data_IF_335703925295
#
_entry.id   IF_335703925295
#
_cell.length_a   1.000
_cell.length_b   1.000
_cell.length_c   1.000
_cell.angle_alpha   90.00
_cell.angle_beta   90.00
_cell.angle_gamma   90.00
#
_symmetry.space_group_name_H-M   'P 1'
#
loop_
_entity.id
_entity.type
_entity.pdbx_description
1 polymer ?
#
# COMPACT_ATOMS: atom_id res chain seq x y z
N UNK A 1 -1.27 -8.55 32.31
CA UNK A 1 -0.58 -10.03 30.98
C UNK A 1 -1.27 -10.36 30.63
N UNK A 2 -1.82 -11.33 31.07
CA UNK A 2 -2.67 -12.75 30.49
C UNK A 2 -3.90 -12.10 29.75
N UNK A 3 -4.68 -11.29 29.91
CA UNK A 3 -5.69 -10.81 28.94
C UNK A 3 -5.20 -10.20 27.54
N UNK A 4 -3.59 -9.72 27.81
CA UNK A 4 -2.79 -8.89 26.24
C UNK A 4 -3.11 -10.34 25.35
N UNK A 5 -2.57 -10.99 26.03
CA UNK A 5 -1.97 -12.96 25.60
C UNK A 5 -3.30 -13.21 24.85
N UNK A 6 -4.22 -13.27 25.57
CA UNK A 6 -5.69 -14.23 25.44
C UNK A 6 -6.01 -12.82 23.99
N UNK A 7 -5.72 -11.61 24.38
CA UNK A 7 -6.24 -11.18 23.13
C UNK A 7 -5.34 -10.90 21.97
N UNK A 8 -4.20 -11.33 22.33
CA UNK A 8 -3.18 -11.40 21.12
C UNK A 8 -3.65 -13.00 20.43
N UNK A 9 -3.47 -13.82 21.19
CA UNK A 9 -3.79 -15.33 20.59
C UNK A 9 -4.99 -15.36 19.56
N UNK A 10 -6.56 -14.46 20.22
CA UNK A 10 -7.52 -14.46 19.52
C UNK A 10 -7.36 -14.07 17.95
N UNK A 11 -6.60 -12.96 18.04
CA UNK A 11 -6.30 -12.02 16.72
C UNK A 11 -5.35 -12.86 16.00
N UNK A 12 -4.24 -13.25 16.57
CA UNK A 12 -3.29 -14.55 15.71
C UNK A 12 -4.52 -15.45 15.00
N UNK A 13 -5.16 -16.25 15.77
CA UNK A 13 -5.85 -16.80 15.13
C UNK A 13 -6.79 -16.49 13.68
N UNK A 14 -7.75 -15.40 14.13
CA UNK A 14 -7.99 -14.59 13.20
C UNK A 14 -7.57 -14.31 11.68
N UNK A 15 -6.33 -13.43 11.91
CA UNK A 15 -5.57 -12.93 10.99
C UNK A 15 -4.62 -14.81 10.13
N UNK A 16 -4.38 -15.55 10.48
CA UNK A 16 -3.70 -17.01 10.32
C UNK A 16 -4.40 -17.39 9.31
N UNK A 17 -6.27 -17.28 9.75
CA UNK A 17 -7.26 -18.06 9.03
C UNK A 17 -7.53 -17.01 7.85
N UNK A 18 -7.46 -15.61 8.00
CA UNK A 18 -7.88 -15.02 7.08
C UNK A 18 -7.29 -14.75 5.79
N UNK A 19 -5.58 -14.69 6.10
CA UNK A 19 -4.55 -15.01 5.26
C UNK A 19 -4.56 -15.82 4.14
N UNK A 20 -4.87 -17.08 4.48
CA UNK A 20 -5.05 -17.69 3.78
C UNK A 20 -6.52 -17.60 2.42
N UNK A 21 -7.76 -17.24 2.97
CA UNK A 21 -9.00 -17.16 2.78
C UNK A 21 -8.87 -15.87 1.58
N UNK A 22 -8.14 -15.08 1.83
CA UNK A 22 -7.90 -13.67 0.76
C UNK A 22 -6.86 -14.47 -0.08
N UNK A 23 -6.54 -15.28 -0.20
CA UNK A 23 -5.43 -16.43 -1.42
C UNK A 23 -6.44 -17.07 -2.31
N UNK A 24 -7.84 -17.11 -1.72
CA UNK A 24 -8.63 -17.79 -2.83
C UNK A 24 -8.94 -16.84 -3.68
N UNK A 25 -8.75 -17.53 -4.66
CA UNK A 25 -9.57 -16.83 -6.58
C UNK A 25 -10.87 -16.16 -6.30
N UNK A 26 -11.69 -16.45 -5.74
CA UNK A 26 -12.99 -15.57 -5.52
C UNK A 26 -13.31 -14.56 -4.33
N UNK A 27 -12.38 -15.15 -3.47
CA UNK A 27 -12.52 -14.32 -1.97
C UNK A 27 -11.67 -12.81 -2.53
N UNK A 28 -10.25 -13.39 -3.09
CA UNK A 28 -9.22 -12.16 -3.40
C UNK A 28 -10.16 -11.34 -4.59
N UNK A 29 -10.81 -11.75 -5.39
CA UNK A 29 -11.81 -11.12 -6.10
C UNK A 29 -12.57 -9.68 -5.87
N UNK A 30 -13.32 -10.34 -4.65
CA UNK A 30 -13.84 -9.18 -3.88
C UNK A 30 -13.26 -8.32 -2.97
N UNK A 31 -12.07 -8.58 -2.48
CA UNK A 31 -11.18 -8.20 -0.84
C UNK A 31 -9.82 -7.11 -1.95
N UNK A 32 -9.92 -8.04 -2.95
CA UNK A 32 -8.23 -7.56 -3.46
C UNK A 32 -8.87 -5.22 -3.81
N UNK A 33 -7.80 -4.55 -3.15
CA UNK A 33 -7.64 -3.28 -3.57
C UNK A 33 -9.13 -2.92 -2.86
N UNK A 34 -9.26 -3.07 -1.34
CA UNK A 34 -10.37 -2.75 -1.32
C UNK A 34 -9.33 -2.54 0.83
N UNK A 35 -10.61 -2.01 1.69
CA UNK A 35 -9.71 -1.89 3.08
C UNK A 35 -9.57 -3.28 2.92
N UNK A 36 -10.18 -4.53 3.18
CA UNK A 36 -10.26 -5.37 3.73
C UNK A 36 -8.85 -6.45 3.95
N UNK A 37 -8.07 -6.23 2.68
CA UNK A 37 -6.84 -6.19 2.89
C UNK A 37 -5.77 -5.56 4.21
N UNK A 38 -6.12 -4.00 4.05
CA UNK A 38 -5.65 -3.36 4.96
C UNK A 38 -5.93 -3.82 6.50
N UNK A 39 -7.20 -4.03 6.71
CA UNK A 39 -8.24 -4.53 7.86
C UNK A 39 -7.29 -5.86 8.58
N UNK A 40 -7.11 -7.17 7.15
CA UNK A 40 -6.74 -8.45 7.64
C UNK A 40 -5.39 -7.82 8.39
N UNK A 41 -4.14 -6.91 7.82
CA UNK A 41 -2.88 -6.70 8.06
C UNK A 41 -2.53 -5.82 9.24
N UNK A 42 -3.84 -5.13 9.80
CA UNK A 42 -3.82 -4.32 11.21
C UNK A 42 -4.32 -5.44 11.97
N UNK A 43 -5.23 -6.58 11.83
CA UNK A 43 -5.72 -7.28 13.09
C UNK A 43 -4.55 -8.09 13.49
N UNK A 44 -3.45 -8.50 12.30
CA UNK A 44 -2.04 -8.99 12.55
C UNK A 44 -1.57 -8.36 13.24
N UNK A 45 -1.03 -7.08 12.84
CA UNK A 45 -0.07 -6.17 13.71
C UNK A 45 -0.17 -5.20 14.83
N UNK A 46 -1.81 -4.79 15.03
CA UNK A 46 -2.01 -3.99 16.22
C UNK A 46 -3.02 -5.85 16.89
N UNK A 47 -3.67 -6.36 16.87
CA UNK A 47 -4.18 -7.05 17.57
C UNK A 47 -3.47 -8.14 17.94
N UNK A 48 -3.02 -9.13 16.97
CA UNK A 48 -1.75 -9.78 17.61
C UNK A 48 -0.38 -9.62 18.28
N UNK A 49 0.39 -8.78 17.33
CA UNK A 49 1.83 -8.56 17.52
C UNK A 49 1.85 -7.27 18.76
N UNK A 50 1.14 -6.57 18.39
CA UNK A 50 0.50 -5.18 19.33
C UNK A 50 0.50 -5.61 20.76
N UNK A 51 -0.69 -6.47 20.76
CA UNK A 51 -1.12 -6.70 22.29
C UNK A 51 -0.25 -7.81 22.74
N UNK A 52 0.43 -8.60 22.12
CA UNK A 52 1.58 -9.76 22.68
C UNK A 52 2.25 -8.73 23.38
N UNK A 53 3.42 -7.86 22.00
CA UNK A 53 4.34 -7.14 22.84
C UNK A 53 3.83 -6.16 23.76
N UNK A 54 2.76 -5.23 24.16
CA UNK A 54 2.23 -4.84 25.20
C UNK A 54 2.26 -5.65 26.51
N UNK A 55 1.90 -6.93 26.43
CA UNK A 55 2.00 -8.49 27.30
C UNK A 55 3.11 -8.36 28.12
N UNK A 56 4.24 -8.66 27.02
CA UNK A 56 5.45 -8.79 27.31
C UNK A 56 6.23 -7.16 28.09
N UNK A 57 6.06 -6.68 27.74
CA UNK A 57 5.98 -4.88 28.01
C UNK A 57 5.61 -5.06 29.60
N UNK A 58 4.63 -4.92 30.04
CA UNK A 58 4.06 -5.05 31.33
C UNK A 58 4.23 -6.38 31.85
N UNK A 59 4.94 -7.29 31.99
CA UNK A 59 5.68 -8.19 32.60
C UNK A 59 7.24 -7.68 32.52
N UNK A 60 7.80 -7.02 31.82
CA UNK A 60 9.21 -7.00 31.92
C UNK A 60 9.94 -6.06 32.33
N UNK A 61 8.89 -4.71 31.95
CA UNK A 61 9.62 -3.23 32.76
C UNK A 61 9.85 -3.64 34.35
N UNK A 62 8.57 -3.75 34.75
CA UNK A 62 8.55 -3.67 36.22
C UNK A 62 9.47 -4.67 36.93
N UNK A 63 9.93 -5.57 36.18
CA UNK A 63 11.27 -6.59 36.32
C UNK A 63 12.83 -6.22 36.23
N UNK A 64 12.78 -4.95 35.01
CA UNK A 64 14.33 -4.66 34.69
C UNK A 64 14.60 -3.88 35.71
N UNK A 65 13.40 -2.87 35.98
CA UNK A 65 13.27 -1.73 36.83
C UNK A 65 13.60 -1.73 37.93
N UNK A 66 13.36 -2.99 38.97
CA UNK A 66 13.22 -3.90 40.06
C UNK A 66 12.45 -2.86 41.27
N UNK A 67 11.27 -2.91 39.95
CA UNK A 67 9.73 -1.77 40.67
C UNK A 67 8.62 -2.34 40.46
N UNK A 68 7.73 -1.78 41.01
CA UNK A 68 6.46 -1.94 41.18
C UNK A 68 5.57 -1.44 40.07
N UNK A 69 4.23 -1.73 39.39
CA UNK A 69 3.81 -1.01 38.20
C UNK A 69 2.93 0.23 39.26
N UNK A 70 3.31 1.57 38.69
CA UNK A 70 2.19 2.57 39.00
C UNK A 70 1.35 2.19 39.15
N UNK A 71 0.13 1.74 37.97
CA UNK A 71 -1.10 1.87 38.37
C UNK A 71 -1.50 0.75 37.66
N UNK A 72 -2.46 -0.10 37.89
CA UNK A 72 -2.90 -1.58 37.50
C UNK A 72 -4.28 -1.08 36.57
N UNK A 73 -4.83 0.10 37.37
CA UNK A 73 -6.28 0.68 37.11
C UNK A 73 -6.08 0.94 35.65
N UNK A 74 -4.70 2.00 35.48
CA UNK A 74 -4.20 2.22 34.28
C UNK A 74 -3.74 1.63 33.44
N UNK A 75 -3.20 0.25 33.32
CA UNK A 75 -2.69 -1.44 32.77
C UNK A 75 -4.25 -1.56 31.63
N UNK A 76 -5.03 -1.48 32.92
CA UNK A 76 -7.00 -2.37 32.62
C UNK A 76 -7.21 -1.24 31.40
N UNK A 77 -6.92 -0.21 31.97
CA UNK A 77 -7.87 1.54 30.77
C UNK A 77 -6.89 1.13 29.74
N UNK A 78 -5.82 0.36 29.40
CA UNK A 78 -5.04 0.73 28.40
C UNK A 78 -5.81 -0.94 27.62
N UNK A 79 -5.83 -1.96 28.35
CA UNK A 79 -6.48 -2.89 27.82
C UNK A 79 -7.45 -3.11 26.84
N UNK A 80 -8.59 -1.93 27.88
CA UNK A 80 -9.76 -2.52 27.08
C UNK A 80 -9.77 -1.08 25.99
N UNK A 81 -9.18 -0.05 25.90
CA UNK A 81 -8.70 0.73 25.03
C UNK A 81 -8.32 0.41 23.89
N UNK A 82 -7.31 -0.57 23.53
CA UNK A 82 -6.26 -1.07 23.04
C UNK A 82 -7.64 -1.98 22.40
N UNK A 83 -7.98 -3.10 22.85
CA UNK A 83 -9.07 -4.58 22.69
C UNK A 83 -10.16 -3.70 21.84
N UNK A 84 -10.53 -2.20 22.46
CA UNK A 84 -11.57 -1.64 21.39
C UNK A 84 -11.31 -0.88 20.36
N UNK A 85 -10.00 -0.07 20.57
CA UNK A 85 -9.86 0.17 19.43
C UNK A 85 -9.67 -0.62 18.03
N UNK A 86 -8.64 -2.34 18.60
CA UNK A 86 -8.70 -2.62 17.52
C UNK A 86 -9.29 -3.28 16.88
N UNK A 87 -10.57 -3.63 17.16
CA UNK A 87 -11.98 -4.04 17.19
C UNK A 87 -12.91 -3.23 15.85
N UNK A 88 -13.33 -1.93 16.78
CA UNK A 88 -13.62 -0.76 15.79
C UNK A 88 -12.76 -0.71 14.44
N UNK A 89 -11.50 -0.89 14.79
CA UNK A 89 -10.80 -0.29 13.60
C UNK A 89 -10.70 -1.00 12.16
N UNK A 90 -10.70 -2.73 13.05
CA UNK A 90 -10.70 -4.14 12.05
C UNK A 90 -12.00 -3.89 11.52
N UNK A 91 -12.85 -3.97 12.61
CA UNK A 91 -14.82 -4.52 11.90
C UNK A 91 -15.00 -3.26 10.67
N UNK A 92 -14.52 -2.12 11.09
CA UNK A 92 -15.03 -0.77 10.08
C UNK A 92 -13.97 -1.10 8.78
N UNK A 93 -12.77 -1.51 8.40
CA UNK A 93 -12.21 -1.80 7.57
C UNK A 93 -13.02 -3.50 6.72
N UNK A 94 -12.97 -4.07 7.43
CA UNK A 94 -13.51 -5.42 6.71
C UNK A 94 -14.78 -5.33 6.15
N UNK A 95 -15.39 -4.22 7.19
CA UNK A 95 -17.01 -4.00 6.42
C UNK A 95 -17.03 -2.97 5.52
N UNK A 96 -15.86 -2.46 5.35
CA UNK A 96 -15.89 -1.39 4.04
C UNK A 96 -15.25 -2.11 3.34
N UNK A 97 -14.53 -2.78 3.01
CA UNK A 97 -14.14 -3.56 2.12
C UNK A 97 -14.93 -4.68 1.40
N UNK A 98 -15.65 -5.15 1.81
CA UNK A 98 -16.56 -6.58 1.72
C UNK A 98 -17.42 -5.36 0.75
N UNK A 99 -18.66 -4.29 1.47
CA UNK A 99 -19.39 -3.17 0.94
C UNK A 99 -18.58 -2.86 -0.42
N UNK A 100 -17.61 -1.64 -0.27
CA UNK A 100 -17.23 -1.58 -1.52
C UNK A 100 -16.71 -2.89 -2.53
N UNK A 101 -16.35 -4.04 -2.26
CA UNK A 101 -16.54 -4.54 -3.22
C UNK A 101 -17.33 -5.44 -3.92
N UNK A 102 -18.50 -5.48 -3.23
CA UNK A 102 -19.89 -6.02 -3.84
C UNK A 102 -20.57 -5.01 -4.20
N UNK A 103 -20.49 -3.57 -4.18
CA UNK A 103 -20.52 -2.38 -5.00
C UNK A 103 -20.21 -2.73 -6.42
N UNK A 104 -18.49 -2.66 -6.35
CA UNK A 104 -17.81 -3.08 -7.52
C UNK A 104 -18.29 -4.04 -8.24
N UNK A 105 -18.97 -5.35 -8.04
CA UNK A 105 -19.45 -6.64 -8.69
C UNK A 105 -20.88 -6.46 -9.10
N UNK A 106 -21.54 -5.79 -8.33
CA UNK A 106 -22.45 -5.54 -8.94
C UNK A 106 -23.15 -5.24 -10.17
N UNK A 107 -24.25 -6.09 -10.74
CA UNK A 107 -24.82 -6.03 -11.96
C UNK A 107 -26.30 -6.41 -12.24
N UNK A 108 -26.45 -5.46 -13.13
CA UNK A 108 -28.08 -5.21 -13.29
C UNK A 108 -28.40 -6.56 -13.90
N UNK A 109 -29.93 -6.88 -13.82
CA UNK A 109 -30.44 -7.58 -15.13
C UNK A 109 -29.77 -7.63 -16.32
N UNK A 110 -29.33 -6.61 -17.31
CA UNK A 110 -29.14 -6.47 -18.31
C UNK A 110 -27.19 -6.76 -18.35
N UNK A 111 -26.82 -6.82 -17.28
CA UNK A 111 -24.88 -7.23 -17.37
C UNK A 111 -24.05 -5.96 -17.06
N UNK A 112 -25.16 -4.65 -17.21
CA UNK A 112 -24.52 -3.61 -16.59
C UNK A 112 -24.27 -3.01 -15.19
N UNK A 113 -23.42 -1.98 -14.89
CA UNK A 113 -22.62 -1.94 -13.51
C UNK A 113 -23.65 -1.39 -13.11
N UNK A 114 -24.36 -1.51 -11.43
CA UNK A 114 -25.61 -1.19 -11.03
C UNK A 114 -25.15 0.27 -10.80
N UNK A 115 -23.52 0.83 -9.89
CA UNK A 115 -22.57 1.61 -9.73
C UNK A 115 -21.51 1.88 -10.54
N UNK A 116 -22.02 2.48 -11.83
CA UNK A 116 -20.84 2.87 -12.32
C UNK A 116 -20.33 4.21 -12.20
N UNK A 117 -20.51 5.26 -11.46
CA UNK A 117 -19.67 6.12 -10.89
C UNK A 117 -19.32 5.22 -9.74
N UNK A 118 -17.84 5.89 -9.62
CA UNK A 118 -16.88 4.85 -8.48
C UNK A 118 -17.15 6.17 -7.21
N UNK A 119 -17.50 6.45 -6.92
CA UNK A 119 -17.23 7.96 -6.02
C UNK A 119 -18.57 7.70 -4.96
N UNK A 120 -19.70 7.43 -5.55
CA UNK A 120 -20.99 6.42 -5.20
C UNK A 120 -20.15 5.24 -3.89
N UNK A 121 -19.54 4.67 -4.52
CA UNK A 121 -19.41 3.29 -4.10
C UNK A 121 -18.76 3.74 -2.78
N UNK A 122 -17.39 4.93 -3.45
CA UNK A 122 -16.72 5.75 -1.39
C UNK A 122 -17.32 6.15 -0.58
N UNK A 123 -18.49 7.09 -1.46
CA UNK A 123 -19.27 7.58 -0.50
C UNK A 123 -20.45 6.65 0.55
N UNK A 124 -20.64 5.88 0.00
CA UNK A 124 -20.98 4.38 1.06
C UNK A 124 -20.24 4.34 2.04
N UNK A 125 -18.99 4.17 2.39
CA UNK A 125 -17.87 3.37 2.99
C UNK A 125 -17.59 4.47 4.05
N UNK A 126 -17.36 6.04 3.80
CA UNK A 126 -16.74 7.49 4.28
C UNK A 126 -17.30 6.86 5.79
N UNK A 127 -18.62 6.52 6.34
CA UNK A 127 -18.99 6.61 7.31
C UNK A 127 -18.29 5.61 8.44
N UNK A 128 -17.73 4.64 7.96
CA UNK A 128 -16.97 3.70 7.87
C UNK A 128 -15.62 4.46 8.35
N UNK A 129 -14.91 5.24 7.80
CA UNK A 129 -13.47 5.77 8.23
C UNK A 129 -13.59 6.39 9.42
N UNK A 130 -15.34 7.16 9.65
CA UNK A 130 -15.30 7.50 10.85
C UNK A 130 -14.84 6.98 12.28
N UNK A 131 -15.44 5.67 11.81
CA UNK A 131 -15.03 4.37 12.90
C UNK A 131 -14.03 3.83 13.09
N UNK A 132 -13.24 4.12 11.87
CA UNK A 132 -11.85 3.77 12.36
C UNK A 132 -11.10 4.43 12.71
N UNK A 133 -11.51 6.04 12.44
CA UNK A 133 -10.27 7.34 13.04
C UNK A 133 -10.57 7.26 14.83
N UNK A 134 -12.09 6.86 15.16
CA UNK A 134 -12.29 6.50 16.52
C UNK A 134 -11.86 5.21 17.12
N UNK A 135 -12.02 4.11 16.77
CA UNK A 135 -11.05 3.00 16.88
C UNK A 135 -9.39 3.35 16.75
N UNK A 136 -8.77 4.20 16.11
CA UNK A 136 -7.28 4.57 16.17
C UNK A 136 -6.96 5.35 17.29
N UNK A 137 -8.12 6.62 17.26
CA UNK A 137 -7.34 7.32 18.71
C UNK A 137 -7.86 6.61 19.91
N UNK A 138 -8.85 5.38 20.38
CA UNK A 138 -8.98 4.50 21.39
C UNK A 138 -7.36 3.99 21.68
N UNK A 139 -7.03 3.30 20.39
CA UNK A 139 -5.77 2.02 20.32
C UNK A 139 -4.84 3.57 20.83
N UNK A 140 -4.38 4.36 20.26
CA UNK A 140 -3.41 5.77 20.87
C UNK A 140 -3.51 6.23 22.19
N UNK A 141 -4.52 6.51 22.68
CA UNK A 141 -4.97 6.65 24.00
C UNK A 141 -4.90 6.07 24.91
N UNK A 142 -4.79 4.35 24.87
CA UNK A 142 -4.53 3.49 25.25
C UNK A 142 -2.60 3.47 25.84
N UNK A 143 -1.98 3.67 24.32
CA UNK A 143 -0.62 3.19 23.93
C UNK A 143 0.04 4.77 25.17
N UNK A 144 -0.45 5.76 24.86
CA UNK A 144 -0.23 6.70 25.71
C UNK A 144 -0.47 6.57 27.18
N UNK A 145 -1.05 5.89 27.53
CA UNK A 145 -1.59 5.37 28.93
C UNK A 145 -0.40 4.47 29.28
N UNK A 146 -0.17 3.36 28.60
CA UNK A 146 0.78 2.42 28.90
C UNK A 146 2.08 3.05 29.01
N UNK A 147 2.68 4.11 28.17
CA UNK A 147 3.99 4.63 28.14
C UNK A 147 3.92 5.30 29.66
N UNK A 148 2.75 6.37 29.84
CA UNK A 148 2.83 6.90 30.77
C UNK A 148 2.99 6.12 32.21
N UNK A 149 2.17 4.89 32.26
CA UNK A 149 2.34 4.26 33.45
C UNK A 149 4.02 3.86 33.20
N UNK A 150 4.69 3.11 32.59
CA UNK A 150 5.77 2.52 32.74
C UNK A 150 7.04 3.85 32.83
N UNK A 151 6.65 5.00 32.41
CA UNK A 151 7.06 5.89 33.22
C UNK A 151 7.67 6.21 33.99
N UNK A 152 6.27 6.25 35.30
CA UNK A 152 6.03 6.61 36.41
C UNK A 152 6.62 5.35 37.39
N UNK A 153 6.52 3.81 36.47
CA UNK A 153 7.00 2.87 37.34
C UNK A 153 8.03 3.09 37.50
N UNK A 154 8.97 3.55 36.34
CA UNK A 154 10.36 3.17 36.39
C UNK A 154 10.95 4.48 37.27
N UNK A 155 10.31 5.82 37.38
CA UNK A 155 10.63 6.91 38.42
C UNK A 155 10.42 6.92 39.51
N UNK A 156 9.37 5.62 39.92
CA UNK A 156 8.90 5.57 41.39
C UNK A 156 10.05 5.21 42.50
N UNK A 157 9.73 5.14 43.35
CA UNK A 157 10.78 4.37 44.30
C UNK A 157 11.11 2.90 44.24
N UNK A 158 12.22 2.54 44.24
CA UNK A 158 12.22 0.99 44.30
C UNK A 158 11.87 0.43 45.84
N UNK A 159 10.36 -0.50 45.91
CA UNK A 159 10.68 -0.97 47.08
C UNK A 159 12.13 -2.02 47.86
N UNK A 160 11.96 -1.19 49.18
CA UNK A 160 13.17 -1.33 49.91
C UNK A 160 13.63 -2.68 50.50
N UNK A 161 12.87 -4.32 49.84
CA UNK A 161 12.82 -5.42 49.83
C UNK A 161 13.34 -5.96 48.48
N UNK A 162 13.98 -5.43 47.71
CA UNK A 162 13.63 -6.01 46.03
C UNK A 162 14.58 -6.64 45.85
N UNK A 163 15.35 -7.72 46.92
CA UNK A 163 15.89 -8.88 46.51
C UNK A 163 14.83 -9.80 45.47
N UNK A 164 15.04 -9.30 44.25
CA UNK A 164 14.08 -10.31 43.05
C UNK A 164 14.63 -11.76 43.87
N UNK A 165 13.88 -12.41 44.77
CA UNK A 165 13.85 -13.76 44.52
C UNK A 165 12.90 -13.79 43.31
N UNK A 166 13.66 -14.02 42.10
CA UNK A 166 14.25 -14.75 41.06
C UNK A 166 13.94 -16.51 41.81
N UNK A 167 12.67 -16.92 42.14
CA UNK A 167 12.47 -18.30 42.38
C UNK A 167 14.05 -18.96 41.18
N UNK A 168 14.67 -19.53 42.23
CA UNK A 168 15.49 -20.70 41.35
C UNK A 168 14.51 -21.45 41.09
N UNK A 169 13.32 -21.20 39.83
CA UNK A 169 13.13 -22.37 39.09
C UNK A 169 14.48 -23.17 39.44
N UNK A 170 14.31 -24.02 40.19
CA UNK A 170 15.04 -25.38 40.36
C UNK A 170 14.96 -25.62 38.97
N UNK A 171 15.84 -26.00 38.60
CA UNK A 171 15.80 -26.32 36.76
C UNK A 171 14.72 -27.07 36.86
N UNK A 172 13.71 -26.94 36.76
CA UNK A 172 12.89 -28.22 35.69
C UNK A 172 12.78 -28.22 34.71
N UNK A 173 14.26 -28.46 34.34
CA UNK A 173 14.57 -29.69 33.31
C UNK A 173 13.54 -30.74 34.02
N UNK A 174 12.56 -31.12 33.90
CA UNK A 174 11.72 -31.78 34.53
C UNK A 174 12.30 -32.55 34.15
N UNK A 175 12.24 -33.38 35.47
CA UNK A 175 13.09 -34.48 36.22
C UNK A 175 11.24 -35.47 35.34
N UNK A 176 10.37 -35.06 35.59
CA UNK A 176 9.55 -35.41 34.33
C UNK A 176 10.44 -36.46 33.67
N UNK A 177 10.39 -37.63 33.21
CA UNK A 177 10.45 -39.01 32.18
C UNK A 177 9.35 -38.79 31.17
N UNK A 178 8.69 -37.72 31.20
CA UNK A 178 7.66 -37.77 30.79
C UNK A 178 7.64 -37.36 29.10
N UNK A 179 8.08 -36.99 27.90
CA UNK A 179 8.33 -36.33 26.89
C UNK A 179 9.39 -36.13 26.55
N UNK A 180 10.36 -37.30 25.63
CA UNK A 180 11.61 -38.05 25.01
C UNK A 180 11.56 -37.01 23.95
N UNK A 181 10.64 -36.76 23.27
CA UNK A 181 10.18 -36.26 21.82
C UNK A 181 10.24 -34.94 21.13
N UNK A 182 9.76 -33.69 21.72
CA UNK A 182 9.91 -32.74 21.77
C UNK A 182 11.27 -31.80 22.50
N UNK A 183 12.07 -32.23 23.37
CA UNK A 183 12.84 -31.90 23.93
C UNK A 183 14.51 -32.22 23.27
N UNK A 184 14.62 -33.17 22.39
CA UNK A 184 14.90 -33.65 21.25
C UNK A 184 15.15 -32.14 20.09
N UNK A 185 14.29 -31.76 20.07
CA UNK A 185 14.31 -30.77 19.03
C UNK A 185 14.18 -29.53 18.94
N UNK A 186 13.86 -29.10 20.83
CA UNK A 186 14.58 -28.09 21.47
C UNK A 186 16.01 -27.55 21.78
N UNK A 187 16.54 -28.53 22.24
CA UNK A 187 18.23 -28.89 22.24
C UNK A 187 18.51 -28.15 20.81
N UNK A 188 17.77 -28.47 19.71
CA UNK A 188 18.60 -28.15 18.38
C UNK A 188 18.61 -26.94 17.77
N UNK A 189 18.30 -25.71 18.67
CA UNK A 189 18.81 -24.41 18.27
C UNK A 189 19.46 -23.88 16.90
N UNK A 190 20.65 -24.69 16.82
CA UNK A 190 21.34 -24.09 15.83
C UNK A 190 21.12 -25.03 14.28
N UNK A 191 20.61 -26.72 14.46
CA UNK A 191 19.97 -26.98 13.70
C UNK A 191 18.56 -26.26 13.29
N UNK A 192 17.56 -26.23 13.64
CA UNK A 192 16.72 -25.23 13.76
C UNK A 192 16.77 -24.08 13.11
N UNK A 193 17.51 -23.14 13.73
CA UNK A 193 18.21 -22.07 12.59
C UNK A 193 18.28 -22.03 11.65
N UNK A 194 19.35 -23.26 11.51
CA UNK A 194 19.97 -23.73 10.05
C UNK A 194 18.86 -24.11 8.95
N UNK A 195 18.23 -24.88 9.56
CA UNK A 195 16.51 -25.47 9.03
C UNK A 195 15.84 -24.79 8.03
N UNK A 196 15.54 -23.75 9.30
CA UNK A 196 14.72 -22.74 9.37
C UNK A 196 15.50 -21.09 8.10
N UNK A 197 16.65 -21.31 7.81
CA UNK A 197 17.36 -20.62 7.10
C UNK A 197 17.25 -21.35 5.92
N UNK A 198 17.34 -22.41 5.54
CA UNK A 198 17.19 -23.22 4.34
C UNK A 198 15.95 -23.27 3.84
N UNK A 199 14.72 -23.45 4.58
CA UNK A 199 13.22 -23.24 4.13
C UNK A 199 13.10 -22.22 4.18
N UNK A 200 13.27 -20.57 4.55
CA UNK A 200 13.62 -19.79 3.88
C UNK A 200 13.78 -19.13 2.17
N UNK A 201 15.29 -19.75 2.57
CA UNK A 201 16.28 -19.76 1.53
C UNK A 201 15.67 -20.54 0.35
N UNK A 202 14.98 -21.68 0.59
CA UNK A 202 14.27 -22.54 -0.55
C UNK A 202 13.14 -21.77 -1.22
N UNK A 203 12.63 -21.01 -0.32
CA UNK A 203 10.84 -20.00 -0.59
C UNK A 203 11.52 -18.89 -1.09
N UNK A 204 12.62 -18.22 -0.91
CA UNK A 204 12.89 -16.93 -1.56
C UNK A 204 13.50 -17.70 -2.88
N UNK A 205 14.29 -18.88 -3.01
CA UNK A 205 14.84 -19.46 -4.28
C UNK A 205 13.81 -19.24 -5.53
N UNK A 206 12.61 -20.26 -4.60
CA UNK A 206 11.82 -20.50 -5.88
C UNK A 206 11.05 -19.36 -5.96
N UNK A 207 10.82 -18.68 -5.34
CA UNK A 207 9.72 -16.86 -5.74
C UNK A 207 10.46 -16.07 -6.43
N UNK A 208 11.37 -15.75 -5.81
CA UNK A 208 13.15 -14.73 -6.86
C UNK A 208 13.35 -15.47 -8.24
N UNK A 209 14.05 -16.73 -8.49
CA UNK A 209 13.99 -17.24 -9.72
C UNK A 209 13.83 -16.87 -10.79
N UNK A 210 12.20 -17.29 -10.58
CA UNK A 210 11.14 -16.60 -12.10
C UNK A 210 11.23 -15.35 -12.24
N UNK A 211 11.42 -14.68 -11.44
CA UNK A 211 11.05 -13.10 -11.21
C UNK A 211 12.11 -12.89 -11.98
N UNK A 212 13.80 -13.20 -11.76
CA UNK A 212 15.05 -12.89 -12.31
C UNK A 212 15.07 -13.05 -14.08
N UNK A 213 14.70 -14.17 -14.02
CA UNK A 213 14.24 -14.53 -15.76
C UNK A 213 13.03 -14.68 -16.19
N UNK A 214 12.30 -13.38 -15.47
CA UNK A 214 10.57 -13.24 -16.12
C UNK A 214 10.72 -13.37 -17.88
N UNK A 215 11.91 -12.41 -18.63
CA UNK A 215 12.18 -12.67 -19.73
C UNK A 215 12.02 -14.36 -20.83
N UNK A 216 12.35 -15.00 -19.72
CA UNK A 216 12.24 -16.52 -20.56
C UNK A 216 9.96 -17.20 -20.18
N UNK A 217 9.85 -16.21 -19.28
CA UNK A 217 8.29 -16.64 -19.12
C UNK A 217 7.15 -15.83 -20.10
N UNK A 218 7.24 -14.36 -20.41
CA UNK A 218 6.94 -13.64 -20.82
C UNK A 218 7.62 -13.49 -21.77
N UNK A 219 6.87 -13.78 -23.23
CA UNK A 219 7.35 -12.86 -24.65
C UNK A 219 6.68 -11.62 -24.74
N UNK A 220 7.88 -10.75 -24.62
CA UNK A 220 7.40 -9.47 -24.88
C UNK A 220 7.17 -9.37 -26.54
N UNK A 221 6.65 -10.16 -27.33
CA UNK A 221 6.11 -9.54 -28.58
C UNK A 221 6.00 -8.32 -29.14
N UNK A 222 5.53 -7.65 -28.27
CA UNK A 222 4.62 -6.12 -27.92
C UNK A 222 5.59 -5.63 -27.39
N UNK A 223 6.45 -4.65 -28.09
CA UNK A 223 7.25 -3.75 -27.10
C UNK A 223 6.65 -2.52 -27.02
N UNK A 224 6.12 -1.29 -25.91
CA UNK A 224 5.94 -0.16 -25.97
C UNK A 224 6.82 0.71 -26.11
N UNK A 225 6.22 2.41 -26.26
CA UNK A 225 7.12 3.17 -26.45
C UNK A 225 7.34 3.46 -24.76
N UNK A 226 8.72 4.21 -24.31
CA UNK A 226 8.92 4.76 -22.82
C UNK A 226 7.77 5.79 -22.73
N UNK A 227 8.24 6.27 -21.73
CA UNK A 227 7.60 7.58 -20.94
C UNK A 227 8.18 8.69 -21.98
N UNK A 228 7.87 9.82 -22.15
CA UNK A 228 8.65 11.15 -22.61
C UNK A 228 9.28 11.30 -21.75
N UNK A 229 10.26 12.67 -21.50
CA UNK A 229 10.85 13.53 -20.85
C UNK A 229 10.26 13.84 -19.60
N UNK A 230 8.77 14.72 -20.58
CA UNK A 230 7.79 15.31 -19.31
C UNK A 230 6.89 14.07 -19.10
N UNK A 231 6.32 13.56 -19.22
CA UNK A 231 5.67 12.67 -18.88
C UNK A 231 6.79 11.33 -17.44
N UNK A 232 7.60 11.59 -17.87
CA UNK A 232 8.34 10.76 -16.92
C UNK A 232 8.39 11.39 -15.70
N UNK A 233 8.92 13.03 -15.87
CA UNK A 233 8.76 14.36 -15.10
C UNK A 233 7.29 14.36 -14.21
N UNK A 234 6.09 14.30 -14.90
CA UNK A 234 5.26 13.38 -14.31
C UNK A 234 4.72 12.75 -13.57
N UNK A 235 4.93 11.46 -13.97
CA UNK A 235 5.42 10.23 -12.89
C UNK A 235 6.30 10.44 -11.87
N UNK A 236 7.08 11.30 -11.70
CA UNK A 236 7.54 11.46 -10.86
C UNK A 236 7.09 12.14 -9.95
N UNK A 237 6.38 13.52 -10.34
CA UNK A 237 5.41 14.26 -9.07
C UNK A 237 3.78 13.41 -8.87
N UNK A 238 3.38 12.43 -9.65
CA UNK A 238 2.73 11.20 -9.05
C UNK A 238 2.87 10.18 -7.81
N UNK A 239 4.43 9.93 -7.71
CA UNK A 239 5.33 8.99 -7.09
C UNK A 239 5.33 10.28 -5.65
N UNK A 240 5.67 11.21 -6.17
CA UNK A 240 5.68 12.21 -4.87
C UNK A 240 4.98 12.49 -4.45
N UNK A 241 3.84 13.00 -4.86
CA UNK A 241 2.50 13.41 -4.07
C UNK A 241 1.91 11.77 -3.44
N UNK A 242 2.06 10.86 -3.68
CA UNK A 242 1.95 9.80 -3.10
C UNK A 242 0.15 9.15 -3.75
N UNK A 243 0.10 9.73 -5.39
CA UNK A 243 -1.33 9.34 -6.02
C UNK A 243 -1.43 7.43 -5.75
N UNK A 244 -0.38 6.80 -5.86
CA UNK A 244 -0.80 5.58 -5.91
C UNK A 244 -0.96 5.04 -4.47
N UNK A 245 -1.26 6.03 -3.32
CA UNK A 245 -1.85 5.19 -2.06
C UNK A 245 -3.26 4.89 -2.35
N UNK A 246 -3.88 5.91 -3.50
CA UNK A 246 -5.24 5.93 -3.63
C UNK A 246 -6.04 5.36 -4.61
N UNK A 247 -4.83 5.52 -5.61
CA UNK A 247 -5.18 4.78 -6.85
C UNK A 247 -3.98 3.70 -7.05
N UNK A 248 -4.50 2.64 -8.02
CA UNK A 248 -4.05 1.55 -8.76
C UNK A 248 -3.78 1.89 -10.08
N UNK A 249 -2.72 1.41 -10.95
CA UNK A 249 -2.42 1.10 -12.13
C UNK A 249 -2.42 -0.09 -12.62
N UNK A 250 -3.98 -1.11 -12.31
CA UNK A 250 -3.36 -2.65 -12.88
C UNK A 250 -5.05 -2.93 -12.85
N UNK A 251 -5.62 -2.77 -13.91
CA UNK A 251 -7.06 -3.66 -14.20
C UNK A 251 -7.10 -4.68 -14.34
N UNK A 252 -7.79 -5.87 -13.30
CA UNK A 252 -7.76 -7.20 -13.52
C UNK A 252 -8.13 -7.70 -14.77
N UNK A 253 -8.51 -9.01 -14.84
CA UNK A 253 -9.26 -9.49 -16.00
C UNK A 253 -10.77 -10.12 -15.54
N UNK A 254 -11.14 -9.42 -14.70
CA UNK A 254 -12.13 -9.61 -13.72
C UNK A 254 -13.42 -8.64 -14.65
N UNK A 255 -14.39 -9.40 -14.81
CA UNK A 255 -15.55 -8.51 -15.88
C UNK A 255 -16.14 -7.50 -15.18
N UNK A 256 -16.18 -7.07 -14.13
CA UNK A 256 -16.47 -5.68 -13.81
C UNK A 256 -15.44 -4.67 -13.48
N UNK A 257 -14.32 -4.90 -13.87
CA UNK A 257 -12.87 -4.11 -13.37
C UNK A 257 -13.38 -3.96 -15.18
N UNK A 258 -12.97 -4.79 -16.44
CA UNK A 258 -13.05 -4.47 -17.44
C UNK A 258 -14.24 -3.84 -17.96
N UNK A 259 -15.66 -3.93 -17.62
CA UNK A 259 -16.67 -3.21 -17.75
C UNK A 259 -16.55 -1.71 -17.23
N UNK A 260 -16.17 -1.43 -16.33
CA UNK A 260 -15.43 0.06 -15.50
C UNK A 260 -14.75 0.60 -15.95
N UNK A 261 -13.70 0.03 -16.41
CA UNK A 261 -12.10 0.88 -16.73
C UNK A 261 -11.45 0.92 -18.09
N UNK A 262 -12.10 -0.84 -18.77
CA UNK A 262 -11.95 -0.75 -20.01
C UNK A 262 -10.70 -2.33 -20.16
N UNK A 263 -10.33 -2.31 -21.03
CA UNK A 263 -9.59 -3.38 -21.28
C UNK A 263 -8.18 -4.00 -20.03
N UNK A 264 -8.38 -5.08 -19.94
CA UNK A 264 -7.10 -5.26 -18.76
C UNK A 264 -6.14 -5.01 -19.07
N UNK A 265 -4.90 -4.54 -18.00
CA UNK A 265 -3.84 -4.05 -17.96
C UNK A 265 -2.96 -5.42 -18.51
N UNK A 266 -2.02 -5.09 -19.50
CA UNK A 266 -0.32 -6.35 -19.59
C UNK A 266 0.73 -6.00 -18.97
N UNK A 267 1.96 -6.65 -19.02
CA UNK A 267 3.05 -6.67 -17.96
C UNK A 267 3.80 -5.84 -19.27
N UNK A 268 3.38 -5.52 -20.81
CA UNK A 268 3.88 -4.94 -21.68
C UNK A 268 3.89 -3.38 -21.34
N UNK A 269 2.51 -2.99 -20.48
CA UNK A 269 2.54 -1.47 -20.29
C UNK A 269 3.39 -0.62 -19.00
N UNK A 270 3.96 -1.92 -17.89
CA UNK A 270 4.56 -1.53 -17.13
C UNK A 270 5.86 -1.89 -17.65
N UNK A 271 6.61 -2.16 -18.44
CA UNK A 271 7.68 -2.76 -18.90
C UNK A 271 9.11 -1.51 -18.55
N UNK A 272 8.88 -0.08 -18.44
CA UNK A 272 9.41 0.53 -18.35
C UNK A 272 9.48 1.59 -17.37
N UNK A 273 8.36 1.14 -16.35
CA UNK A 273 8.13 1.31 -15.17
C UNK A 273 8.96 1.42 -14.05
N UNK A 274 9.60 2.09 -13.48
CA UNK A 274 10.97 1.81 -12.34
C UNK A 274 10.61 2.85 -11.28
N UNK A 275 10.13 2.42 -10.18
CA UNK A 275 9.66 0.96 -9.57
C UNK A 275 7.82 1.42 -10.43
N UNK A 276 7.39 -0.27 -10.50
CA UNK A 276 5.84 -0.31 -11.33
C UNK A 276 4.81 0.64 -10.27
N UNK A 277 4.11 1.21 -10.94
CA UNK A 277 2.90 1.85 -10.26
C UNK A 277 1.45 1.02 -9.78
N UNK A 278 1.83 -0.21 -10.27
CA UNK A 278 0.42 -0.90 -9.67
C UNK A 278 0.43 -0.72 -8.38
N UNK A 279 -1.34 -0.67 -8.03
CA UNK A 279 -1.41 0.30 -6.86
C UNK A 279 -1.58 -1.46 -5.85
N UNK A 280 -1.73 -0.89 -4.77
CA UNK A 280 -2.03 -1.99 -4.10
C UNK A 280 -3.80 -1.75 -3.30
N UNK A 281 -3.97 -0.42 -3.56
CA UNK A 281 -5.59 0.14 -2.84
C UNK A 281 -6.23 0.78 -4.00
N UNK A 282 -7.58 0.87 -3.95
CA UNK A 282 -8.86 1.96 -4.64
C UNK A 282 -9.13 2.48 -3.96
N UNK A 283 -9.16 3.74 -3.09
CA UNK A 283 -9.87 4.89 -2.44
C UNK A 283 -10.57 6.00 -3.77
N UNK A 284 -9.23 5.93 -4.62
CA UNK A 284 -10.23 6.63 -5.84
C UNK A 284 -9.88 5.47 -6.93
N UNK A 285 -10.86 5.57 -8.11
CA UNK A 285 -10.49 4.59 -9.66
C UNK A 285 -9.25 4.43 -9.66
N UNK A 286 -8.84 2.98 -10.75
CA UNK A 286 -7.89 2.23 -11.44
C UNK A 286 -7.53 4.15 -12.64
N UNK A 287 -6.48 4.23 -12.77
CA UNK A 287 -6.20 5.10 -13.89
C UNK A 287 -5.39 4.69 -15.20
N UNK A 288 -5.19 3.23 -15.19
CA UNK A 288 -4.40 2.89 -16.64
C UNK A 288 -5.08 2.69 -17.70
N UNK A 289 -6.54 3.72 -17.70
CA UNK A 289 -7.12 4.12 -18.90
C UNK A 289 -7.17 5.35 -18.64
N UNK A 290 -7.11 6.55 -18.06
CA UNK A 290 -7.69 7.59 -18.07
C UNK A 290 -6.87 8.38 -19.24
N UNK A 291 -6.07 7.74 -20.26
CA UNK A 291 -5.39 9.03 -21.28
C UNK A 291 -6.65 8.90 -22.42
N UNK A 292 -6.71 10.33 -22.42
CA UNK A 292 -7.79 10.65 -23.15
C UNK A 292 -9.08 10.78 -22.67
N UNK A 293 -9.86 10.03 -21.73
CA UNK A 293 -10.97 10.28 -21.06
C UNK A 293 -11.37 11.73 -20.93
N UNK A 294 -10.83 12.29 -20.02
CA UNK A 294 -10.99 13.75 -20.02
C UNK A 294 -10.08 14.54 -20.56
N UNK A 295 -10.45 16.03 -21.05
CA UNK A 295 -9.43 17.48 -21.57
C UNK A 295 -8.36 17.67 -20.71
N UNK A 296 -7.55 18.10 -20.31
CA UNK A 296 -6.10 18.11 -20.00
C UNK A 296 -7.24 19.71 -18.65
N UNK A 297 -8.05 20.87 -19.16
CA UNK A 297 -8.72 21.31 -18.50
C UNK A 297 -9.47 20.61 -17.44
N UNK A 298 -9.94 19.89 -17.46
CA UNK A 298 -10.65 18.69 -16.72
C UNK A 298 -9.38 18.22 -15.11
N UNK A 299 -8.17 17.81 -15.81
CA UNK A 299 -7.67 17.71 -15.22
C UNK A 299 -6.67 18.55 -14.01
N UNK A 300 -6.43 19.85 -15.14
CA UNK A 300 -6.34 21.04 -14.16
C UNK A 300 -7.38 21.43 -13.02
N UNK A 301 -8.31 21.52 -13.43
CA UNK A 301 -9.49 22.30 -12.67
C UNK A 301 -9.45 21.03 -11.44
N UNK A 302 -9.84 19.78 -11.48
CA UNK A 302 -9.92 18.37 -10.55
C UNK A 302 -8.60 18.24 -9.55
N UNK A 303 -7.42 19.02 -9.81
CA UNK A 303 -6.42 18.55 -9.21
C UNK A 303 -6.80 20.06 -8.12
N UNK A 304 -6.86 21.36 -8.77
CA UNK A 304 -6.74 22.41 -7.74
C UNK A 304 -7.78 22.00 -6.49
N UNK A 305 -9.36 21.72 -7.21
CA UNK A 305 -10.78 21.35 -6.62
C UNK A 305 -10.91 20.14 -6.96
N UNK A 306 -10.95 18.84 -6.39
CA UNK A 306 -11.71 17.87 -6.53
C UNK A 306 -13.44 18.04 -6.73
N UNK A 307 -13.46 18.81 -5.14
CA UNK A 307 -14.89 18.92 -4.89
C UNK A 307 -16.05 19.79 -5.75
N UNK A 308 -15.09 20.80 -6.62
CA UNK A 308 -15.81 21.29 -7.35
C UNK A 308 -16.24 20.57 -8.88
N UNK A 309 -15.26 19.20 -9.38
CA UNK A 309 -15.76 18.49 -10.18
C UNK A 309 -16.70 17.19 -10.03
N UNK A 310 -16.27 16.82 -8.72
CA UNK A 310 -17.19 15.67 -7.71
C UNK A 310 -17.20 16.20 -6.74
N UNK A 311 -18.18 16.84 -6.38
CA UNK A 311 -19.37 17.39 -5.00
C UNK A 311 -18.66 16.26 -3.66
N UNK A 312 -18.90 14.75 -3.95
CA UNK A 312 -19.00 13.47 -3.17
C UNK A 312 -17.13 13.25 -3.38
N UNK A 313 -15.98 13.75 -3.71
CA UNK A 313 -15.05 13.29 -3.92
C UNK A 313 -13.78 12.93 -2.56
N UNK A 314 -13.05 12.72 -2.10
CA UNK A 314 -12.41 12.78 -0.77
C UNK A 314 -10.57 12.61 -1.40
N UNK A 315 -10.53 13.01 -2.35
CA UNK A 315 -9.20 13.36 -2.75
C UNK A 315 -8.54 13.92 -2.36
N UNK A 316 -7.58 14.93 -2.21
CA UNK A 316 -6.78 15.64 -1.58
C UNK A 316 -6.78 16.94 -2.87
N UNK A 317 -7.07 18.25 -2.43
CA UNK A 317 -6.44 19.20 -3.26
C UNK A 317 -4.93 19.21 -3.55
N UNK A 318 -4.54 19.96 -4.49
CA UNK A 318 -3.30 19.56 -5.24
C UNK A 318 -2.83 21.47 -5.85
N UNK A 319 -3.04 22.08 -5.23
CA UNK A 319 -2.74 23.84 -5.51
C UNK A 319 -1.36 23.99 -5.88
N UNK A 320 -0.93 23.48 -5.10
CA UNK A 320 1.02 23.80 -5.10
C UNK A 320 1.22 23.32 -6.34
N UNK A 321 0.75 22.11 -7.31
CA UNK A 321 0.85 21.77 -8.74
C UNK A 321 0.73 23.03 -9.66
N UNK A 322 0.36 24.03 -9.30
CA UNK A 322 0.13 25.00 -9.98
C UNK A 322 0.69 25.99 -10.03
N UNK A 323 1.63 26.10 -8.75
CA UNK A 323 2.70 27.10 -8.24
C UNK A 323 3.61 26.93 -8.24
N UNK A 324 4.23 25.57 -8.10
CA UNK A 324 5.40 24.55 -8.69
C UNK A 324 5.58 24.76 -9.85
N UNK A 325 7.34 24.96 -9.81
CA UNK A 325 7.91 24.45 -11.28
C UNK A 325 8.77 23.08 -11.19
N UNK A 326 8.07 22.79 -12.49
CA UNK A 326 8.87 21.44 -12.95
C UNK A 326 10.38 21.44 -13.25
N UNK A 327 11.12 20.56 -12.26
CA UNK A 327 12.79 20.45 -12.39
C UNK A 327 13.43 19.83 -13.82
N UNK A 328 13.52 20.35 -14.95
CA UNK A 328 13.67 19.50 -16.11
C UNK A 328 14.91 19.38 -16.17
N UNK A 329 15.69 19.82 -15.61
CA UNK A 329 16.85 19.88 -15.56
C UNK A 329 17.37 18.69 -15.04
N UNK A 330 16.79 17.89 -13.95
CA UNK A 330 16.95 16.44 -13.19
C UNK A 330 16.82 15.56 -14.47
N UNK A 331 16.13 15.92 -15.00
CA UNK A 331 15.02 14.53 -16.65
C UNK A 331 16.98 14.71 -17.49
N UNK A 332 17.88 15.10 -17.65
CA UNK A 332 19.55 14.61 -18.26
C UNK A 332 20.04 13.85 -17.69
N UNK A 333 19.40 13.78 -16.37
CA UNK A 333 20.42 12.68 -15.16
C UNK A 333 19.31 11.58 -15.53
N UNK A 334 18.20 11.55 -15.03
CA UNK A 334 17.26 10.36 -15.14
C UNK A 334 17.37 9.44 -16.58
N UNK A 335 16.76 10.69 -17.68
CA UNK A 335 16.62 9.43 -18.46
C UNK A 335 18.22 9.22 -19.08
N UNK A 336 19.33 9.10 -18.69
CA UNK A 336 20.34 8.68 -18.83
C UNK A 336 20.60 7.71 -18.00
N UNK A 337 20.41 7.61 -16.90
CA UNK A 337 20.27 6.49 -16.39
C UNK A 337 19.23 5.23 -16.40
N UNK A 338 17.45 5.49 -16.78
CA UNK A 338 17.12 4.75 -17.49
C UNK A 338 17.52 3.69 -18.90
N UNK A 339 18.26 4.90 -19.51
CA UNK A 339 19.10 4.55 -20.95
C UNK A 339 19.95 3.36 -20.35
N UNK A 340 20.79 3.65 -19.23
CA UNK A 340 22.00 2.63 -19.05
C UNK A 340 20.89 1.31 -18.00
N UNK A 341 19.88 1.38 -17.39
CA UNK A 341 19.06 0.47 -16.96
C UNK A 341 17.89 0.28 -18.25
N UNK A 342 18.63 -0.01 -19.47
CA UNK A 342 17.45 -0.60 -20.57
C UNK A 342 16.49 0.05 -21.37
N UNK A 343 16.21 1.35 -20.83
CA UNK A 343 14.71 1.50 -21.74
C UNK A 343 15.44 2.13 -22.81
N UNK A 344 14.48 2.04 -24.01
CA UNK A 344 15.42 2.39 -25.32
C UNK A 344 14.83 3.70 -25.67
N UNK A 345 15.42 4.48 -24.93
CA UNK A 345 15.56 6.33 -25.45
C UNK A 345 16.55 6.64 -26.74
N UNK A 346 16.52 7.22 -27.66
CA UNK A 346 16.96 7.38 -28.76
C UNK A 346 18.55 8.99 -28.04
N UNK A 347 19.31 8.39 -28.63
CA UNK A 347 20.50 9.61 -28.66
C UNK A 347 20.46 10.93 -28.74
N UNK A 348 19.22 11.68 -29.28
CA UNK A 348 18.68 12.60 -29.39
C UNK A 348 17.74 12.93 -28.10
N UNK A 349 16.96 11.77 -27.46
CA UNK A 349 16.41 11.95 -26.15
C UNK A 349 17.02 12.06 -25.16
N UNK A 350 18.09 11.76 -25.15
CA UNK A 350 19.40 11.95 -23.85
C UNK A 350 19.78 13.05 -23.98
N UNK A 351 20.35 13.43 -25.21
CA UNK A 351 20.93 14.64 -25.27
C UNK A 351 20.46 15.64 -24.85
N UNK A 352 19.18 16.30 -25.26
CA UNK A 352 18.49 17.18 -25.33
C UNK A 352 16.79 16.69 -24.27
N UNK A 353 16.90 16.08 -22.80
CA UNK A 353 15.71 15.46 -22.79
C UNK A 353 14.80 16.93 -21.89
N UNK A 354 15.44 17.60 -21.42
CA UNK A 354 15.21 19.08 -20.72
C UNK A 354 14.25 19.69 -22.19
N UNK A 355 14.89 19.93 -23.19
CA UNK A 355 14.86 20.81 -23.92
C UNK A 355 13.15 20.19 -24.50
N UNK A 356 13.15 19.12 -24.93
CA UNK A 356 12.05 18.22 -25.34
C UNK A 356 11.36 18.46 -24.24
N UNK A 357 11.10 18.61 -23.14
CA UNK A 357 10.06 17.98 -22.41
C UNK A 357 9.52 19.61 -22.20
N UNK A 358 10.31 20.71 -21.91
CA UNK A 358 10.04 22.33 -22.10
C UNK A 358 8.99 22.41 -23.45
N UNK A 359 9.70 21.85 -24.61
CA UNK A 359 8.61 21.99 -25.32
C UNK A 359 7.37 21.08 -25.82
N UNK A 360 7.15 20.06 -25.00
CA UNK A 360 6.04 19.42 -24.89
C UNK A 360 4.76 19.94 -24.16
N UNK A 361 5.69 20.50 -22.52
CA UNK A 361 5.04 21.02 -21.68
C UNK A 361 4.39 22.65 -22.33
N UNK A 362 5.13 23.05 -23.12
CA UNK A 362 4.89 24.42 -24.21
C UNK A 362 3.30 24.27 -24.81
N UNK A 363 3.26 22.72 -25.87
CA UNK A 363 1.97 22.36 -26.41
C UNK A 363 0.96 22.19 -25.62
N UNK A 364 0.92 21.22 -24.21
CA UNK A 364 -0.29 21.15 -23.20
C UNK A 364 -0.84 22.78 -22.36
N UNK A 365 0.33 23.51 -22.20
CA UNK A 365 0.06 24.65 -21.75
C UNK A 365 -0.87 25.66 -22.77
N UNK A 366 -0.74 25.88 -24.05
CA UNK A 366 -1.01 26.37 -25.33
C UNK A 366 -2.52 25.81 -24.88
N UNK A 367 -2.41 24.54 -24.69
CA UNK A 367 -3.68 23.88 -25.27
C UNK A 367 -5.05 23.85 -23.93
N UNK A 368 -4.11 24.23 -22.58
CA UNK A 368 -4.48 24.53 -21.00
C UNK A 368 -5.59 26.01 -21.80
N UNK A 369 -4.18 26.87 -21.54
CA UNK A 369 -4.87 27.86 -22.33
C UNK A 369 -6.13 28.40 -22.96
N UNK A 370 -5.69 27.61 -23.90
CA UNK A 370 -7.64 27.53 -25.25
C UNK A 370 -8.99 27.23 -24.43
N UNK A 371 -8.68 26.20 -23.56
CA UNK A 371 -9.95 25.80 -22.68
C UNK A 371 -10.30 26.45 -22.07
N UNK A 372 -9.28 27.31 -21.45
CA UNK A 372 -9.78 28.83 -20.34
C UNK A 372 -9.12 28.52 -19.12
N UNK A 373 -7.98 28.16 -19.06
CA UNK A 373 -6.94 27.94 -17.88
C UNK A 373 -5.74 28.85 -18.06
N UNK A 374 -5.69 29.34 -16.93
CA UNK A 374 -4.74 30.70 -16.79
C UNK A 374 -3.37 30.33 -17.80
N UNK A 375 -2.61 31.54 -18.39
CA UNK A 375 -1.28 31.81 -19.24
C UNK A 375 -0.34 31.28 -18.50
N UNK A 376 0.83 30.62 -19.21
CA UNK A 376 2.34 30.77 -18.47
C UNK A 376 2.02 29.51 -17.71
N UNK A 377 1.76 28.31 -17.80
CA UNK A 377 1.71 27.46 -17.36
C UNK A 377 2.62 26.35 -17.60
N UNK A 378 3.18 26.58 -18.75
CA UNK A 378 4.51 25.62 -19.16
C UNK A 378 5.73 25.19 -18.32
N UNK A 379 5.42 26.22 -17.39
CA UNK A 379 6.83 25.69 -16.77
C UNK A 379 6.58 24.75 -15.38
N UNK A 380 4.93 24.49 -14.95
CA UNK A 380 4.30 24.27 -13.61
C UNK A 380 4.24 22.90 -13.55
N UNK A 381 4.12 22.00 -12.70
CA UNK A 381 4.46 20.98 -12.24
C UNK A 381 2.90 20.03 -12.56
N UNK A 382 1.76 21.01 -12.60
CA UNK A 382 0.49 20.35 -13.16
C UNK A 382 0.01 20.51 -14.74
N UNK A 383 1.76 20.49 -15.49
CA UNK A 383 1.47 20.27 -16.83
C UNK A 383 2.17 18.94 -16.98
N UNK A 384 3.27 18.92 -16.44
CA UNK A 384 3.95 17.51 -16.53
C UNK A 384 2.73 16.47 -16.06
N UNK A 385 2.15 16.73 -14.85
CA UNK A 385 1.46 15.72 -14.28
C UNK A 385 0.44 15.33 -15.52
N UNK A 386 -0.40 16.14 -16.06
CA UNK A 386 -1.57 16.19 -17.26
C UNK A 386 -0.96 15.18 -18.42
N UNK A 387 0.61 15.40 -18.51
CA UNK A 387 0.91 14.57 -19.62
C UNK A 387 1.31 13.14 -19.33
N UNK A 388 1.92 13.30 -18.19
CA UNK A 388 1.85 11.41 -17.30
C UNK A 388 0.29 10.83 -17.71
N UNK A 389 -0.76 11.83 -16.82
CA UNK A 389 -2.32 10.70 -17.07
C UNK A 389 -2.53 10.81 -18.86
N UNK A 390 -2.06 11.41 -19.79
CA UNK A 390 -2.82 11.41 -20.45
C UNK A 390 -1.74 10.42 -21.12
N UNK A 391 -0.97 10.27 -21.01
CA UNK A 391 -0.28 9.42 -21.84
C UNK A 391 -0.85 7.69 -20.84
N UNK A 392 -1.41 7.63 -19.88
CA UNK A 392 -1.95 6.14 -19.46
C UNK A 392 -2.84 4.90 -20.57
N UNK A 393 -2.47 4.21 -20.74
CA UNK A 393 -2.77 3.28 -21.38
C UNK A 393 -3.07 3.90 -23.20
N UNK A 394 -2.46 4.85 -23.74
CA UNK A 394 -2.03 5.70 -24.70
C UNK A 394 -0.79 5.22 -25.33
N UNK A 395 0.00 4.51 -24.81
CA UNK A 395 1.37 4.37 -25.26
C UNK A 395 1.61 3.33 -26.22
N UNK A 396 2.02 3.47 -27.65
CA UNK A 396 1.77 2.82 -29.09
C UNK A 396 3.02 1.74 -28.53
N UNK A 397 2.66 0.62 -29.72
CA UNK A 397 3.49 -0.74 -29.42
C UNK A 397 4.03 -0.58 -31.00
N UNK A 398 5.45 -0.42 -30.53
CA UNK A 398 6.50 -0.35 -31.69
C UNK A 398 6.65 -1.75 -32.22
N UNK A 399 6.60 -1.89 -33.35
CA UNK A 399 6.75 -2.84 -34.68
C UNK A 399 7.92 -3.08 -34.07
N UNK A 400 8.08 -4.67 -33.63
CA UNK A 400 9.37 -5.77 -33.93
C UNK A 400 9.55 -6.19 -35.31
N UNK A 401 10.66 -6.00 -35.54
CA UNK A 401 10.93 -6.09 -37.16
C UNK A 401 10.86 -7.80 -37.48
N UNK A 402 10.53 -8.78 -36.68
CA UNK A 402 9.94 -10.15 -37.00
C UNK A 402 8.56 -10.17 -37.87
N UNK A 403 7.99 -9.37 -37.67
CA UNK A 403 6.74 -9.00 -38.44
C UNK A 403 7.20 -9.00 -40.66
N UNK A 404 8.73 -8.41 -40.82
CA UNK A 404 8.89 -8.20 -42.01
C UNK A 404 9.62 -9.66 -42.68
N UNK A 405 9.63 -10.79 -41.82
CA UNK A 405 10.92 -11.58 -42.00
C UNK A 405 10.01 -13.21 -42.62
N UNK A 406 8.43 -12.64 -42.77
CA UNK A 406 7.35 -14.14 -43.30
C UNK A 406 6.40 -13.39 -44.17
N UNK A 407 6.77 -13.52 -45.14
CA UNK A 407 6.51 -13.26 -46.69
C UNK A 407 6.80 -14.64 -47.89
#
# INVERSE_FOLDING_TARGET
VIKFFVAALTAYGMATFEGPLLSIKTVSALGHYTDWIVGHVHGGALGWNGMLSFGMAYYMIPRLWKTELYSKKLAEWHFWLALLGVLLYYISMVSAGITQGMMWMALNPEGKLVYPDFVETVSRIVPLYWVRAIGGLFFLTGFVLMVYNFIMSVRGKQPENSEVVVPKRAVVFATQKEGEGHRRLEGLGTIFSVLTLVAVGSGSVISIYPILNLNQYVHNDKVTEPWTPLELAGRDIYVREGCYTCHSQQIRKLSFDVMRYGAPSTIEESMWDRPHQWGSKRTGPDLSRIGKKYPDLWHYRHMLDPRAITSQSIMPAYPWLVANKTDFIALRKKISVLKFLGTPYSDEVVANPDIIAQKEAKVIADRLAAEGAPQGLESQEIVALIAYLQAMGQKPVLATEAQQGGQ
#
